data_IF_281655446218
#
_entry.id   IF_281655446218
#
_cell.length_a   1.000
_cell.length_b   1.000
_cell.length_c   1.000
_cell.angle_alpha   90.00
_cell.angle_beta   90.00
_cell.angle_gamma   90.00
#
_symmetry.space_group_name_H-M   'P 1'
#
loop_
_entity.id
_entity.type
_entity.pdbx_description
1 polymer ?
#
# COMPACT_ATOMS: atom_id res chain seq x y z
N UNK A 1 -18.05 55.42 7.24
CA UNK A 1 -18.85 54.40 7.96
C UNK A 1 -19.08 53.47 7.42
N UNK A 2 -19.56 53.62 6.34
CA UNK A 2 -20.16 52.50 5.58
C UNK A 2 -19.44 51.82 4.28
N UNK A 3 -17.94 51.97 4.46
CA UNK A 3 -16.83 51.63 3.23
C UNK A 3 -15.95 50.20 4.16
N UNK A 4 -16.50 50.27 5.72
CA UNK A 4 -15.86 49.05 6.12
C UNK A 4 -16.94 47.88 6.75
N UNK A 5 -18.42 48.50 6.57
CA UNK A 5 -19.07 47.10 6.51
C UNK A 5 -19.64 46.35 5.35
N UNK A 6 -19.14 47.06 4.22
CA UNK A 6 -19.07 46.24 2.80
C UNK A 6 -17.76 45.46 2.54
N UNK A 7 -17.28 45.57 3.12
CA UNK A 7 -15.86 44.55 3.05
C UNK A 7 -16.12 43.46 4.01
N UNK A 8 -16.80 43.63 5.21
CA UNK A 8 -16.88 42.68 6.45
C UNK A 8 -18.36 41.56 6.07
N UNK A 9 -19.15 42.06 5.00
CA UNK A 9 -20.52 41.52 4.68
C UNK A 9 -19.84 40.72 3.16
N UNK A 10 -19.04 41.28 2.58
CA UNK A 10 -18.60 40.22 1.16
C UNK A 10 -17.29 39.10 1.64
N UNK A 11 -16.51 39.40 2.59
CA UNK A 11 -15.86 38.96 3.37
C UNK A 11 -16.41 37.14 3.96
N UNK A 12 -17.47 37.69 4.81
CA UNK A 12 -18.20 36.47 5.25
C UNK A 12 -18.63 35.84 4.53
N UNK A 13 -19.97 36.72 3.17
CA UNK A 13 -20.19 35.69 2.29
C UNK A 13 -19.07 34.59 1.44
N UNK A 14 -18.09 35.41 1.12
CA UNK A 14 -17.11 34.60 0.34
C UNK A 14 -16.90 33.26 1.40
N UNK A 15 -16.14 33.92 2.63
CA UNK A 15 -16.07 32.42 3.72
C UNK A 15 -17.28 31.61 3.88
N UNK A 16 -18.25 31.84 3.89
CA UNK A 16 -19.32 31.10 4.14
C UNK A 16 -19.78 29.89 2.65
N UNK A 17 -19.54 30.55 1.41
CA UNK A 17 -19.85 30.26 0.47
C UNK A 17 -18.43 29.45 -0.37
N UNK A 18 -17.37 29.46 0.71
CA UNK A 18 -15.80 28.35 0.61
C UNK A 18 -16.32 28.17 1.55
N UNK A 19 -16.97 27.11 2.14
CA UNK A 19 -17.12 26.30 3.68
C UNK A 19 -18.27 25.86 3.35
N UNK A 20 -19.21 26.16 2.82
CA UNK A 20 -20.36 25.49 2.14
C UNK A 20 -20.02 24.33 0.54
N UNK A 21 -18.99 24.99 -0.26
CA UNK A 21 -18.36 24.31 -1.56
C UNK A 21 -17.18 23.49 -0.91
N UNK A 22 -16.47 23.62 0.54
CA UNK A 22 -15.30 22.87 0.55
C UNK A 22 -15.25 21.64 0.14
N UNK A 23 -16.49 21.32 0.45
CA UNK A 23 -16.44 18.99 0.42
C UNK A 23 -16.07 18.84 1.25
N UNK A 24 -15.48 19.33 2.29
CA UNK A 24 -15.18 18.70 4.12
C UNK A 24 -16.74 18.41 4.77
N UNK A 25 -16.98 17.30 4.47
CA UNK A 25 -17.88 16.71 5.44
C UNK A 25 -17.48 16.25 6.34
N UNK A 26 -18.07 17.06 7.72
CA UNK A 26 -17.47 16.63 9.14
C UNK A 26 -18.64 16.05 9.74
N UNK A 27 -19.54 15.00 8.76
CA UNK A 27 -20.62 14.38 9.47
C UNK A 27 -20.20 13.21 10.04
N UNK A 28 -19.23 12.52 9.50
CA UNK A 28 -18.41 11.49 10.61
C UNK A 28 -17.36 11.62 11.82
N UNK A 29 -17.68 11.33 12.97
CA UNK A 29 -16.97 11.68 13.90
C UNK A 29 -16.04 10.30 13.72
N UNK A 30 -14.65 10.71 13.48
CA UNK A 30 -13.67 10.00 12.83
C UNK A 30 -12.51 10.32 13.74
N UNK A 31 -12.11 9.05 14.69
CA UNK A 31 -10.74 9.11 15.45
C UNK A 31 -9.93 9.23 14.44
N UNK A 32 -8.89 10.31 14.53
CA UNK A 32 -7.39 10.35 13.44
C UNK A 32 -6.20 9.71 14.84
N UNK A 33 -5.63 9.10 14.05
CA UNK A 33 -4.14 8.43 14.94
C UNK A 33 -3.70 9.34 15.29
N UNK A 34 -3.07 8.83 16.94
CA UNK A 34 -2.02 9.34 16.97
C UNK A 34 -0.58 9.69 16.31
N UNK A 35 0.39 10.47 16.88
CA UNK A 35 1.62 10.17 15.97
C UNK A 35 2.51 9.48 17.27
N UNK A 36 2.80 8.05 16.50
CA UNK A 36 4.01 7.48 16.96
C UNK A 36 5.17 7.86 16.73
N UNK A 37 5.80 7.52 17.79
CA UNK A 37 7.79 8.04 17.79
C UNK A 37 8.59 6.92 16.82
N UNK A 38 8.17 6.97 15.29
CA UNK A 38 9.21 6.46 14.94
C UNK A 38 10.38 6.00 14.63
N UNK A 39 11.27 5.33 14.39
CA UNK A 39 13.02 5.22 14.63
C UNK A 39 12.78 6.09 13.45
N UNK A 40 12.07 6.19 12.10
CA UNK A 40 12.57 6.72 10.89
C UNK A 40 11.68 8.29 11.20
N UNK A 41 11.21 8.67 11.74
CA UNK A 41 10.76 10.10 11.72
C UNK A 41 11.75 11.22 11.46
N UNK A 42 13.08 11.18 11.52
CA UNK A 42 14.23 12.23 11.57
C UNK A 42 14.47 12.62 10.37
N UNK A 43 14.90 13.62 10.26
CA UNK A 43 15.19 14.15 8.38
C UNK A 43 16.46 13.20 8.12
N UNK A 44 17.58 12.74 9.17
CA UNK A 44 18.54 12.36 8.47
C UNK A 44 18.44 10.55 9.10
N UNK A 45 16.78 9.87 9.87
CA UNK A 45 16.76 8.64 10.12
C UNK A 45 16.81 7.97 8.59
N UNK A 46 16.94 6.67 9.31
CA UNK A 46 17.27 5.67 8.01
C UNK A 46 15.97 4.78 8.67
N UNK A 47 15.12 4.10 7.65
CA UNK A 47 14.44 3.06 7.93
C UNK A 47 15.17 1.65 8.97
N UNK A 48 14.68 0.88 9.92
CA UNK A 48 15.20 0.15 10.28
C UNK A 48 15.01 -1.48 9.90
N UNK A 49 16.18 -1.96 8.89
CA UNK A 49 16.25 -3.12 8.16
C UNK A 49 15.90 -4.25 9.04
N UNK A 50 16.29 -4.93 10.34
CA UNK A 50 15.82 -5.34 10.55
C UNK A 50 14.46 -5.46 11.37
N UNK A 51 14.03 -4.64 11.47
CA UNK A 51 12.25 -4.16 11.67
C UNK A 51 11.80 -4.66 9.98
N UNK A 52 12.03 -3.89 8.93
CA UNK A 52 11.73 -4.20 7.53
C UNK A 52 11.54 -5.94 7.49
N UNK A 53 12.75 -6.49 7.95
CA UNK A 53 12.50 -7.99 7.22
C UNK A 53 11.64 -8.96 8.02
N UNK A 54 11.42 -8.32 9.79
CA UNK A 54 10.47 -8.78 10.13
C UNK A 54 8.95 -8.24 9.66
N UNK A 55 8.72 -7.44 9.38
CA UNK A 55 7.55 -6.86 8.47
C UNK A 55 7.21 -7.61 7.18
N UNK A 56 8.50 -8.03 6.26
CA UNK A 56 8.28 -9.38 5.62
C UNK A 56 7.64 -10.54 6.28
N UNK A 57 8.01 -10.57 7.12
CA UNK A 57 7.55 -12.72 7.71
C UNK A 57 6.10 -12.40 7.83
N UNK A 58 5.96 -10.71 8.50
CA UNK A 58 3.98 -10.69 8.78
C UNK A 58 3.78 -10.21 7.45
N UNK A 59 3.93 -9.30 6.71
CA UNK A 59 3.26 -9.86 4.66
C UNK A 59 3.34 -10.99 4.73
N UNK A 60 4.55 -11.76 4.60
CA UNK A 60 4.22 -13.61 4.00
C UNK A 60 3.70 -14.50 5.02
N UNK A 61 3.75 -14.25 5.87
CA UNK A 61 2.74 -15.22 6.44
C UNK A 61 1.30 -15.14 7.13
N UNK A 62 0.51 -13.57 6.74
CA UNK A 62 -0.64 -13.53 7.44
C UNK A 62 -1.43 -12.57 6.37
N UNK A 63 -0.71 -11.80 5.74
CA UNK A 63 -1.22 -10.43 4.40
C UNK A 63 -0.98 -11.13 3.45
N UNK A 64 -0.32 -11.85 2.58
CA UNK A 64 0.36 -12.29 1.30
C UNK A 64 -1.13 -13.66 1.20
N UNK A 65 -2.41 -13.95 1.88
CA UNK A 65 -3.44 -14.80 1.43
C UNK A 65 -4.98 -13.92 0.85
N UNK A 66 -4.57 -12.30 1.64
CA UNK A 66 -5.58 -11.44 0.80
C UNK A 66 -5.09 -10.58 0.17
N UNK A 67 -3.86 -9.70 0.26
CA UNK A 67 -3.33 -9.13 0.36
C UNK A 67 -2.05 -8.80 -1.04
N UNK A 68 -2.37 -8.61 -2.18
CA UNK A 68 -1.08 -8.30 -3.17
C UNK A 68 -0.38 -6.99 -2.90
N UNK A 69 1.07 -7.02 -3.26
CA UNK A 69 2.23 -6.09 -3.17
C UNK A 69 2.80 -6.52 -4.61
N UNK A 70 1.90 -5.77 -5.81
CA UNK A 70 2.35 -6.24 -7.39
C UNK A 70 3.35 -5.25 -7.70
N UNK A 71 3.71 -3.98 -6.67
CA UNK A 71 4.73 -3.24 -7.62
C UNK A 71 6.51 -3.98 -6.43
N UNK A 72 6.51 -5.37 -6.02
CA UNK A 72 7.20 -5.43 -4.88
C UNK A 72 7.72 -7.11 -6.11
N UNK A 73 9.11 -6.73 -6.63
CA UNK A 73 9.68 -7.89 -6.85
C UNK A 73 10.96 -8.77 -6.08
N UNK A 74 11.34 -10.02 -6.06
CA UNK A 74 12.13 -10.25 -4.81
C UNK A 74 13.12 -9.88 -4.72
N UNK A 75 13.79 -9.52 -6.04
CA UNK A 75 14.86 -8.78 -6.20
C UNK A 75 14.85 -7.54 -5.27
N UNK A 76 13.80 -6.78 -4.80
CA UNK A 76 14.00 -5.96 -3.85
C UNK A 76 14.21 -6.02 -3.05
N UNK A 77 13.89 -7.16 -2.04
CA UNK A 77 14.73 -7.94 -0.68
C UNK A 77 15.81 -8.05 -0.70
N UNK A 78 16.78 -8.12 -1.71
CA UNK A 78 18.40 -7.81 -1.73
C UNK A 78 18.78 -6.91 -1.08
N UNK A 79 20.10 -7.29 -0.34
CA UNK A 79 20.42 -5.98 0.37
C UNK A 79 19.65 -4.97 1.06
N UNK A 80 18.46 -5.51 1.01
CA UNK A 80 17.25 -4.45 1.82
C UNK A 80 17.14 -5.19 3.04
N UNK A 81 16.38 -6.57 3.25
CA UNK A 81 15.90 -7.18 4.38
C UNK A 81 16.75 -8.22 3.92
N UNK A 82 17.05 -9.22 3.08
CA UNK A 82 17.76 -10.02 2.74
C UNK A 82 19.19 -10.12 1.94
N UNK A 83 20.10 -11.58 2.18
CA UNK A 83 20.96 -11.89 1.23
C UNK A 83 20.23 -11.89 -0.48
N UNK A 84 21.11 -12.56 -1.39
CA UNK A 84 20.64 -12.90 -2.02
C UNK A 84 20.16 -14.07 -2.31
N UNK A 85 20.78 -15.09 -2.15
CA UNK A 85 20.71 -16.25 -1.63
C UNK A 85 19.03 -16.67 -0.82
N UNK A 86 19.00 -16.16 0.09
CA UNK A 86 17.85 -15.88 0.98
C UNK A 86 16.47 -15.31 0.37
N UNK A 87 16.60 -14.24 -0.56
CA UNK A 87 15.53 -14.16 -1.66
C UNK A 87 15.57 -14.69 -2.80
N UNK A 88 16.02 -15.23 -2.92
CA UNK A 88 16.16 -16.64 -3.94
C UNK A 88 15.42 -17.35 -3.50
N UNK A 89 15.91 -18.10 -2.27
CA UNK A 89 15.15 -19.71 -1.71
C UNK A 89 13.78 -18.47 -1.22
N UNK A 90 13.66 -17.46 -1.08
CA UNK A 90 12.00 -17.13 -0.72
C UNK A 90 11.24 -17.17 -2.14
N UNK A 91 11.98 -16.75 -3.25
CA UNK A 91 12.01 -16.92 -4.67
C UNK A 91 10.95 -18.30 -5.23
N UNK A 92 11.77 -18.92 -4.52
CA UNK A 92 11.58 -20.21 -5.24
C UNK A 92 10.75 -21.36 -4.65
N UNK A 93 10.32 -20.58 -3.59
CA UNK A 93 9.18 -21.03 -2.19
C UNK A 93 7.64 -21.07 -3.39
N UNK A 94 7.74 -19.78 -4.46
CA UNK A 94 6.31 -19.69 -5.22
C UNK A 94 6.25 -20.53 -6.75
N UNK A 95 5.54 -20.72 -6.90
CA UNK A 95 5.08 -21.47 -8.32
C UNK A 95 4.72 -19.80 -9.01
N UNK A 96 5.03 -19.74 -10.37
CA UNK A 96 4.89 -18.81 -11.23
C UNK A 96 4.27 -19.40 -12.56
N UNK A 97 3.58 -18.59 -13.34
CA UNK A 97 2.67 -19.50 -14.81
C UNK A 97 4.01 -18.21 -15.66
N UNK A 98 4.63 -19.29 -16.20
CA UNK A 98 5.16 -18.66 -17.13
C UNK A 98 4.68 -19.40 -19.00
N UNK A 99 5.45 -19.36 -19.90
CA UNK A 99 5.43 -19.58 -21.06
C UNK A 99 4.85 -18.62 -22.39
N UNK A 100 4.17 -18.86 -23.57
CA UNK A 100 4.24 -20.32 -24.03
C UNK A 100 5.70 -21.20 -24.39
N UNK A 101 5.35 -22.75 -24.12
CA UNK A 101 6.68 -23.86 -24.46
C UNK A 101 6.32 -23.70 -26.09
N UNK A 102 7.66 -24.55 -26.30
CA UNK A 102 7.76 -24.78 -28.14
C UNK A 102 6.42 -25.45 -28.11
N UNK A 103 5.91 -26.14 -27.11
CA UNK A 103 3.88 -26.84 -28.07
C UNK A 103 2.81 -25.70 -27.94
N UNK A 104 3.32 -24.62 -27.44
CA UNK A 104 2.14 -23.40 -27.23
C UNK A 104 1.40 -23.09 -25.67
N UNK A 105 2.23 -24.30 -24.75
CA UNK A 105 1.14 -24.66 -23.54
C UNK A 105 2.27 -23.61 -22.50
N UNK A 106 1.36 -23.29 -21.57
CA UNK A 106 1.93 -22.45 -20.33
C UNK A 106 2.14 -23.68 -19.24
N UNK A 107 3.14 -23.22 -18.70
CA UNK A 107 3.72 -23.63 -17.41
C UNK A 107 4.10 -23.48 -16.41
N UNK A 108 4.44 -24.08 -15.05
CA UNK A 108 4.68 -23.61 -14.08
C UNK A 108 6.21 -23.47 -13.78
N UNK A 109 6.55 -22.98 -12.78
CA UNK A 109 8.21 -22.56 -12.73
C UNK A 109 8.19 -22.31 -11.27
N UNK A 110 9.06 -22.92 -10.61
CA UNK A 110 9.45 -21.90 -9.10
C UNK A 110 10.13 -20.30 -9.63
N UNK A 111 9.54 -19.96 -8.60
CA UNK A 111 10.13 -18.11 -8.91
C UNK A 111 11.54 -17.70 -8.81
N UNK A 112 11.79 -17.21 -9.52
CA UNK A 112 13.20 -16.48 -9.99
C UNK A 112 13.46 -14.65 -9.06
N UNK A 113 14.34 -14.08 -8.51
CA UNK A 113 14.08 -12.71 -8.58
C UNK A 113 13.97 -11.93 -8.91
N UNK A 114 13.74 -12.00 -10.37
CA UNK A 114 13.18 -11.01 -10.83
C UNK A 114 11.40 -11.15 -10.96
N UNK A 115 10.83 -11.92 -10.42
CA UNK A 115 9.97 -12.24 -10.33
C UNK A 115 8.48 -11.12 -9.57
N UNK A 116 7.47 -10.66 -9.86
CA UNK A 116 6.89 -9.90 -8.54
C UNK A 116 6.65 -10.91 -7.62
N UNK A 117 5.89 -10.20 -6.53
CA UNK A 117 5.32 -11.21 -5.52
C UNK A 117 4.22 -11.52 -5.70
N UNK A 118 3.63 -12.77 -5.58
CA UNK A 118 2.39 -13.52 -6.16
C UNK A 118 0.95 -12.81 -5.93
N UNK A 119 0.00 -12.49 -6.83
CA UNK A 119 -1.37 -12.16 -6.23
C UNK A 119 -1.91 -12.96 -5.52
N UNK A 120 -2.49 -13.30 -4.26
CA UNK A 120 -3.51 -14.00 -3.49
C UNK A 120 -4.46 -14.45 -4.53
N UNK A 121 -5.05 -13.84 -5.68
CA UNK A 121 -6.42 -13.75 -6.55
C UNK A 121 -6.01 -13.75 -7.94
N UNK A 122 -6.80 -14.01 -8.83
CA UNK A 122 -6.52 -14.24 -10.44
C UNK A 122 -7.00 -12.38 -10.65
N UNK A 123 -7.72 -11.92 -10.22
CA UNK A 123 -8.59 -11.10 -10.57
C UNK A 123 -9.58 -9.85 -9.27
N UNK A 124 -9.79 -9.13 -9.49
CA UNK A 124 -10.60 -8.42 -8.62
C UNK A 124 -12.13 -9.20 -8.56
N UNK A 125 -12.41 -9.61 -9.21
CA UNK A 125 -14.01 -10.67 -8.79
C UNK A 125 -13.84 -11.82 -8.31
N UNK A 126 -12.72 -12.15 -8.04
CA UNK A 126 -12.13 -13.26 -7.21
C UNK A 126 -11.94 -12.99 -6.05
N UNK A 127 -11.43 -11.88 -5.78
CA UNK A 127 -11.20 -11.23 -4.59
C UNK A 127 -12.39 -10.96 -3.87
N UNK A 128 -13.50 -10.33 -4.74
CA UNK A 128 -14.56 -10.32 -3.77
C UNK A 128 -15.40 -11.05 -3.23
N UNK A 129 -15.17 -12.36 -4.64
CA UNK A 129 -16.13 -13.01 -3.86
C UNK A 129 -15.39 -14.10 -2.79
N UNK A 130 -14.07 -13.84 -2.86
CA UNK A 130 -13.71 -14.74 -1.62
C UNK A 130 -14.04 -13.96 -0.22
N UNK A 131 -13.46 -12.71 -0.08
CA UNK A 131 -14.09 -11.31 1.07
C UNK A 131 -15.45 -11.05 0.95
N UNK A 132 -16.85 -11.95 0.76
CA UNK A 132 -18.13 -11.19 0.91
C UNK A 132 -18.41 -9.97 0.32
N UNK A 133 -17.96 -9.83 -0.89
CA UNK A 133 -17.87 -8.63 -1.68
C UNK A 133 -16.97 -7.48 -1.85
N UNK A 134 -16.34 -7.53 -0.32
CA UNK A 134 -15.11 -6.92 -0.16
C UNK A 134 -13.83 -6.74 -1.60
N UNK A 135 -13.20 -5.98 -1.78
CA UNK A 135 -11.82 -5.77 -2.53
C UNK A 135 -10.95 -5.91 -1.46
N UNK A 136 -9.90 -6.42 -1.30
CA UNK A 136 -8.53 -6.16 -0.05
C UNK A 136 -7.89 -5.38 -1.09
N UNK A 137 -6.97 -4.15 -0.23
CA UNK A 137 -6.61 -3.25 -1.20
C UNK A 137 -5.12 -3.75 -1.40
N UNK A 138 -4.76 -3.74 -2.85
CA UNK A 138 -2.88 -3.77 -2.54
C UNK A 138 -1.94 -2.97 -1.65
N UNK A 139 -1.06 -3.67 -1.04
CA UNK A 139 -0.28 -3.12 0.10
C UNK A 139 0.89 -2.19 -0.43
N UNK A 140 1.28 -2.41 -1.43
CA UNK A 140 2.64 -1.25 -2.30
C UNK A 140 2.60 -0.56 -2.41
N UNK A 141 1.80 0.80 -2.08
CA UNK A 141 1.58 2.16 -1.56
C UNK A 141 0.70 2.28 -0.25
N UNK A 142 0.09 1.42 0.42
CA UNK A 142 -0.72 1.42 1.10
C UNK A 142 -0.74 2.80 2.27
N UNK A 143 0.46 2.97 2.28
CA UNK A 143 1.12 3.82 3.59
C UNK A 143 1.03 5.52 2.99
N UNK A 144 1.24 5.08 1.40
CA UNK A 144 1.32 6.45 0.93
C UNK A 144 -0.04 6.84 0.38
N UNK A 145 -0.81 6.04 0.28
CA UNK A 145 -2.31 6.11 -0.10
C UNK A 145 -3.41 6.63 0.70
N UNK A 146 -2.96 6.69 1.88
CA UNK A 146 -3.95 7.11 3.22
C UNK A 146 -2.96 7.93 4.16
N UNK A 147 -4.23 9.19 4.43
CA UNK A 147 -3.49 10.57 5.60
C UNK A 147 -3.28 10.13 6.49
N UNK A 148 -1.78 10.42 7.21
CA UNK A 148 -1.44 10.11 8.19
C UNK A 148 0.00 8.89 8.09
N UNK A 149 -0.33 8.06 6.65
CA UNK A 149 0.67 6.56 6.82
C UNK A 149 0.49 6.23 8.11
N UNK A 150 1.52 5.79 8.42
CA UNK A 150 2.23 4.82 9.84
C UNK A 150 2.26 5.40 10.97
#
# INVERSE_FOLDING_TARGET
MMTCLGVAAGGVGALIYALENSGVKAFEIIAHPPNYPWSFNGLLASLDHASMRRGWEVYKNVCSACHSLQYVAFRHLVNNTHTEEEAKAIAEEYQIKDGPDETGEYFMRPGKLSDYVPSPYPNEEAARAANNGANPPDLSYIVNARHNGE
#
